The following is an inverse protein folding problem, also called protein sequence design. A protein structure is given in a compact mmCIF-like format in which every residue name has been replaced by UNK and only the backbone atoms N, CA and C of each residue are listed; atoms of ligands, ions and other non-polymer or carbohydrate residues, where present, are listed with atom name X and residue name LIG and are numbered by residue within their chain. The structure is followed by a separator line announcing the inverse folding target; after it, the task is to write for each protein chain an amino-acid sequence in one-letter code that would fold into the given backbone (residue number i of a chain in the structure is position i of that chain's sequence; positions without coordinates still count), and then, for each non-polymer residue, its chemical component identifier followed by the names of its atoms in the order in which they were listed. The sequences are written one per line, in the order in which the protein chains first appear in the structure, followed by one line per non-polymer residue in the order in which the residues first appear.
data_IF_984847377255
#
_entry.id   IF_984847377255
#
_cell.length_a   1.000
_cell.length_b   1.000
_cell.length_c   1.000
_cell.angle_alpha   90.00
_cell.angle_beta   90.00
_cell.angle_gamma   90.00
#
_symmetry.space_group_name_H-M   'P 1'
#
loop_
_entity.id
_entity.type
_entity.pdbx_description
1 polymer ?
#
# COMPACT_ATOMS: atom_id res chain seq x y z
N UNK A 1 -2.85 8.21 -6.93
CA UNK A 1 -1.67 7.46 -6.60
C UNK A 1 -0.60 7.02 -7.74
N UNK A 2 -0.27 8.62 -7.96
CA UNK A 2 0.97 8.72 -8.58
C UNK A 2 1.67 9.42 -7.35
N UNK A 3 1.07 9.94 -6.28
CA UNK A 3 2.06 10.78 -5.39
C UNK A 3 2.78 10.03 -4.22
N UNK A 4 1.88 9.01 -3.56
CA UNK A 4 2.49 8.46 -2.47
C UNK A 4 3.76 7.55 -3.32
N UNK A 5 4.01 7.17 -4.50
CA UNK A 5 4.81 6.20 -5.04
C UNK A 5 5.89 7.46 -5.53
N UNK A 6 5.52 9.02 -5.52
CA UNK A 6 6.67 9.57 -6.20
C UNK A 6 7.34 9.90 -5.02
N UNK A 7 6.78 10.37 -3.59
CA UNK A 7 7.31 10.41 -2.57
C UNK A 7 8.74 9.21 -2.21
N UNK A 8 8.13 7.95 -2.17
CA UNK A 8 9.34 6.82 -2.31
C UNK A 8 11.02 7.26 -2.57
N UNK A 9 11.14 7.60 -4.00
CA UNK A 9 12.72 7.91 -4.41
C UNK A 9 12.98 9.26 -3.56
N UNK A 10 12.27 10.13 -3.55
CA UNK A 10 12.85 10.69 -2.29
C UNK A 10 13.68 10.71 -1.17
N UNK A 11 12.31 9.76 -0.47
CA UNK A 11 12.88 9.27 0.70
C UNK A 11 13.83 8.56 0.68
N UNK A 12 14.32 7.85 -0.45
CA UNK A 12 15.35 6.98 -0.16
C UNK A 12 16.24 7.38 -0.97
N UNK A 13 16.53 8.25 -1.65
CA UNK A 13 17.69 9.66 -1.87
C UNK A 13 18.09 10.01 -0.60
N UNK A 14 17.12 10.96 0.60
CA UNK A 14 17.35 11.11 1.84
C UNK A 14 17.98 10.09 2.11
N UNK A 15 17.55 9.22 2.40
CA UNK A 15 18.61 8.06 3.19
C UNK A 15 20.09 7.92 2.76
N UNK A 16 20.02 7.84 1.12
CA UNK A 16 21.26 7.97 0.93
C UNK A 16 21.84 8.98 0.74
N UNK A 17 21.68 10.14 1.36
CA UNK A 17 22.43 11.15 1.09
C UNK A 17 23.90 11.12 2.43
N UNK A 18 24.82 12.55 1.80
CA UNK A 18 26.19 12.35 3.23
C UNK A 18 25.49 13.10 3.85
N UNK A 19 23.86 14.14 3.76
CA UNK A 19 23.35 15.00 5.03
C UNK A 19 23.13 13.88 6.49
N UNK A 20 22.06 12.73 5.59
CA UNK A 20 21.87 11.67 6.49
C UNK A 20 23.01 10.95 6.94
N UNK A 21 24.06 10.80 6.42
CA UNK A 21 24.99 9.61 7.24
C UNK A 21 25.65 10.74 8.02
N UNK A 22 25.92 11.93 7.94
CA UNK A 22 26.59 12.93 8.90
C UNK A 22 25.46 12.70 9.90
N UNK A 23 24.23 13.15 10.35
CA UNK A 23 23.20 13.04 11.29
C UNK A 23 23.11 12.13 12.39
N UNK A 24 23.50 10.73 10.94
CA UNK A 24 23.38 9.77 12.07
C UNK A 24 25.01 9.11 12.83
N UNK A 25 25.87 10.00 12.40
CA UNK A 25 27.05 9.76 12.62
C UNK A 25 27.82 8.66 11.99
N UNK A 26 27.04 8.21 11.08
CA UNK A 26 27.93 6.81 10.44
C UNK A 26 27.12 5.51 10.98
N UNK A 27 25.67 5.48 11.99
CA UNK A 27 26.26 4.45 12.37
C UNK A 27 24.67 3.34 11.74
N UNK A 28 24.04 4.08 10.55
CA UNK A 28 22.65 3.72 9.76
C UNK A 28 23.56 3.54 8.00
N UNK A 29 23.47 2.29 8.02
CA UNK A 29 23.90 2.05 6.26
C UNK A 29 22.72 1.89 5.55
N UNK A 30 23.17 3.35 4.85
CA UNK A 30 21.87 3.33 3.45
C UNK A 30 22.06 2.36 2.19
N UNK A 31 22.84 1.14 2.14
CA UNK A 31 22.66 0.01 1.81
C UNK A 31 22.05 -1.28 2.24
N UNK A 32 21.74 -0.77 3.46
CA UNK A 32 21.10 -2.46 4.44
C UNK A 32 19.59 -1.62 5.24
N UNK A 33 18.63 -0.99 3.71
CA UNK A 33 17.41 -0.52 4.09
C UNK A 33 16.21 -1.83 4.40
N UNK A 34 15.43 -1.65 5.80
CA UNK A 34 14.26 -2.60 5.62
C UNK A 34 13.31 -2.01 5.54
N UNK A 35 12.21 -2.03 4.41
CA UNK A 35 10.84 -1.46 4.17
C UNK A 35 9.72 -2.24 5.30
N UNK A 36 9.00 -1.53 6.14
CA UNK A 36 7.74 -2.35 6.37
C UNK A 36 6.77 -1.11 6.70
N UNK A 37 5.59 -1.77 6.59
CA UNK A 37 4.33 -1.54 6.89
C UNK A 37 2.81 -1.90 6.91
N UNK A 38 1.58 -1.33 7.17
CA UNK A 38 1.07 -2.33 7.94
C UNK A 38 -0.27 -1.80 6.71
N UNK A 39 -1.40 -2.22 6.53
CA UNK A 39 -2.73 -2.13 5.70
C UNK A 39 -2.15 -1.78 4.06
N UNK A 40 -2.50 -0.43 3.68
CA UNK A 40 -1.79 -0.30 2.65
C UNK A 40 -0.14 0.64 2.64
N UNK A 41 -0.03 0.75 3.83
CA UNK A 41 1.70 0.40 4.00
C UNK A 41 2.31 -0.57 4.41
N UNK A 42 1.92 -1.43 4.26
CA UNK A 42 2.20 -3.05 3.92
C UNK A 42 2.38 -3.01 2.25
N UNK A 43 1.21 -2.67 1.70
CA UNK A 43 1.70 -2.61 0.19
C UNK A 43 2.22 -2.15 -0.19
N UNK A 44 2.80 -0.97 0.22
CA UNK A 44 3.72 0.40 -0.50
C UNK A 44 5.21 -0.58 -0.04
N UNK A 45 4.96 -0.98 1.05
CA UNK A 45 6.61 -1.52 2.20
C UNK A 45 6.23 -2.51 0.60
N UNK A 46 5.88 -3.74 0.15
CA UNK A 46 5.87 -4.59 -0.59
C UNK A 46 6.05 -3.67 -2.48
N UNK A 47 5.40 -2.84 -2.74
CA UNK A 47 6.22 -2.02 -4.04
C UNK A 47 7.35 -1.72 -4.19
N UNK A 48 7.62 -0.95 -2.87
CA UNK A 48 9.29 -0.45 -2.77
C UNK A 48 10.33 -1.60 -2.86
N UNK A 49 9.98 -2.72 -1.97
CA UNK A 49 11.14 -3.60 -1.68
C UNK A 49 11.11 -4.36 -3.03
N UNK A 50 10.20 -4.48 -3.83
CA UNK A 50 10.11 -5.35 -5.35
C UNK A 50 10.29 -4.47 -6.79
N UNK A 51 9.82 -3.21 -6.64
CA UNK A 51 10.56 -2.60 -7.14
C UNK A 51 9.04 -2.44 -8.43
N UNK A 52 7.88 -3.10 -7.91
CA UNK A 52 6.24 -3.79 -9.00
C UNK A 52 5.69 -1.98 -8.98
N UNK A 53 5.10 -2.27 -10.14
CA UNK A 53 4.32 -1.31 -10.66
C UNK A 53 5.31 0.22 -10.67
N UNK A 54 5.84 0.56 -10.12
CA UNK A 54 6.73 1.98 -10.51
C UNK A 54 6.54 2.86 -12.13
N UNK A 55 7.37 1.74 -13.32
CA UNK A 55 7.83 2.20 -14.37
C UNK A 55 5.68 2.23 -15.13
N UNK A 56 4.88 1.25 -14.13
CA UNK A 56 3.25 1.82 -15.02
C UNK A 56 2.53 3.00 -14.64
N UNK A 57 3.14 3.58 -13.28
CA UNK A 57 2.86 4.32 -12.89
C UNK A 57 3.83 5.85 -13.39
N UNK A 58 4.57 5.86 -14.23
CA UNK A 58 5.45 6.58 -14.70
C UNK A 58 6.66 7.33 -14.00
N UNK A 59 7.31 6.02 -13.32
CA UNK A 59 7.95 6.40 -12.34
C UNK A 59 9.44 5.90 -12.40
N UNK A 60 10.39 5.76 -12.29
CA UNK A 60 11.85 4.93 -12.17
C UNK A 60 11.72 4.27 -10.79
N UNK A 61 11.97 3.36 -10.89
CA UNK A 61 12.09 2.16 -9.78
C UNK A 61 13.10 2.18 -8.58
N UNK A 62 12.84 2.09 -7.60
CA UNK A 62 14.00 2.31 -6.39
C UNK A 62 15.13 1.53 -6.61
N UNK A 63 16.30 1.98 -5.88
CA UNK A 63 17.67 1.32 -5.86
C UNK A 63 17.44 -0.20 -5.05
N UNK A 64 16.92 -1.11 -5.97
CA UNK A 64 16.61 -2.81 -5.20
C UNK A 64 17.56 -3.24 -4.16
N UNK A 65 18.98 -2.84 -4.81
CA UNK A 65 20.37 -3.46 -4.06
C UNK A 65 20.66 -2.81 -2.68
N UNK A 66 19.92 -1.60 -2.41
CA UNK A 66 19.94 -1.01 -1.36
C UNK A 66 18.84 -1.85 -0.23
N UNK A 67 17.96 -2.62 -0.74
CA UNK A 67 16.87 -3.11 0.11
C UNK A 67 16.93 -4.44 0.70
N UNK A 68 17.06 -4.70 2.21
CA UNK A 68 17.42 -6.06 2.80
C UNK A 68 16.22 -6.82 3.34
N UNK A 69 15.09 -6.54 3.70
CA UNK A 69 14.10 -6.97 4.23
C UNK A 69 12.76 -6.31 3.86
N UNK A 70 11.72 -6.98 3.46
CA UNK A 70 10.36 -6.36 3.41
C UNK A 70 9.64 -6.77 4.71
N UNK A 71 8.88 -6.21 5.57
CA UNK A 71 8.01 -6.52 6.36
C UNK A 71 6.36 -6.09 5.70
N UNK A 72 5.87 -6.98 5.23
CA UNK A 72 4.49 -6.80 4.65
C UNK A 72 3.21 -6.79 5.79
N UNK A 73 2.78 -6.04 6.35
CA UNK A 73 1.91 -6.81 7.55
C UNK A 73 0.43 -5.86 7.07
N UNK A 74 -0.41 -7.17 7.37
CA UNK A 74 -1.90 -7.37 6.70
C UNK A 74 -1.75 -6.56 6.06
N UNK A 75 -1.26 -7.10 4.54
CA UNK A 75 -1.77 -5.90 3.38
C UNK A 75 -2.83 -6.52 2.99
N UNK A 76 -3.89 -5.60 3.38
CA UNK A 76 -5.68 -5.17 3.08
C UNK A 76 -5.39 -4.35 1.79
N UNK A 77 -5.98 -5.03 0.87
CA UNK A 77 -6.21 -4.05 -0.41
C UNK A 77 -5.03 -4.51 -1.90
N UNK A 78 -5.28 -3.85 -3.11
CA UNK A 78 -3.74 -3.71 -3.49
C UNK A 78 -3.27 -4.71 -4.24
N UNK A 79 -3.72 -6.43 -4.49
CA UNK A 79 -2.81 -7.22 -5.53
C UNK A 79 -2.37 -6.60 -6.82
N UNK A 80 -3.33 -6.39 -7.34
CA UNK A 80 -3.09 -5.37 -8.38
C UNK A 80 -4.08 -4.34 -8.68
N UNK A 81 -3.81 -2.92 -9.41
CA UNK A 81 -4.19 -1.99 -9.95
C UNK A 81 -5.67 -2.28 -10.83
N UNK A 82 -5.28 -3.76 -11.35
CA UNK A 82 -6.51 -4.33 -11.62
C UNK A 82 -7.89 -4.41 -10.81
N UNK A 83 -7.53 -4.32 -9.81
CA UNK A 83 -8.38 -5.11 -9.23
C UNK A 83 -9.82 -4.38 -8.78
N UNK A 84 -11.05 -5.24 -8.89
CA UNK A 84 -12.57 -4.56 -8.62
C UNK A 84 -12.31 -3.67 -7.47
N UNK A 85 -11.66 -3.49 -6.64
CA UNK A 85 -11.37 -2.42 -5.69
C UNK A 85 -11.27 -1.42 -6.08
N UNK A 86 -10.07 -1.44 -6.96
CA UNK A 86 -10.01 -0.07 -7.50
C UNK A 86 -10.75 0.57 -8.60
N UNK A 87 -11.52 -0.32 -9.39
CA UNK A 87 -12.24 -0.04 -10.25
C UNK A 87 -13.69 0.22 -10.19
N UNK A 88 -14.17 -0.84 -8.82
CA UNK A 88 -15.68 -0.63 -8.47
C UNK A 88 -15.84 0.04 -7.49
N UNK A 89 -17.06 1.03 -7.56
CA UNK A 89 -17.27 1.15 -5.98
C UNK A 89 -17.95 0.06 -4.98
N UNK A 90 -17.35 0.40 -3.90
CA UNK A 90 -17.69 -0.94 -3.00
C UNK A 90 -18.98 -0.84 -1.88
N UNK A 91 -19.95 -0.93 -2.74
CA UNK A 91 -21.29 -1.03 -1.74
C UNK A 91 -22.35 -2.24 -1.82
N UNK A 92 -22.27 -2.88 -1.07
CA UNK A 92 -22.02 -2.40 0.80
C UNK A 92 -20.15 -3.02 0.63
N UNK A 93 -19.60 -2.52 1.48
CA UNK A 93 -18.47 -2.76 2.32
C UNK A 93 -18.44 -4.20 3.13
N UNK A 94 -17.80 -4.82 3.41
CA UNK A 94 -18.06 -6.30 4.17
C UNK A 94 -17.77 -6.28 5.86
N UNK A 95 -17.29 -4.77 6.40
CA UNK A 95 -16.84 -4.28 7.46
C UNK A 95 -18.18 -4.06 7.94
N UNK A 96 -18.97 -3.31 6.95
CA UNK A 96 -20.29 -2.05 7.67
C UNK A 96 -21.82 -2.85 7.08
N UNK A 97 -22.58 -3.49 7.82
CA UNK A 97 -23.58 -3.86 7.53
C UNK A 97 -24.73 -2.63 6.80
N UNK A 98 -25.59 -3.00 5.46
CA UNK A 98 -26.06 -1.64 4.77
C UNK A 98 -26.68 -0.89 5.63
N UNK A 99 -27.50 -0.63 6.75
CA UNK A 99 -27.98 0.18 7.69
C UNK A 99 -26.81 1.08 7.98
N UNK A 100 -25.52 0.86 8.20
CA UNK A 100 -24.23 1.54 8.36
C UNK A 100 -23.52 2.61 7.45
N UNK A 101 -24.40 2.10 6.24
CA UNK A 101 -23.35 3.10 4.64
C UNK A 101 -23.47 4.30 5.04
N UNK A 102 -22.05 4.89 5.02
CA UNK A 102 -22.18 6.36 4.99
C UNK A 102 -22.42 7.12 3.31
N UNK A 103 -23.39 8.04 3.94
CA UNK A 103 -23.50 8.56 2.55
C UNK A 103 -23.21 10.00 2.90
N UNK A 104 -22.30 11.26 1.59
CA UNK A 104 -22.02 12.34 1.80
C UNK A 104 -22.55 12.91 2.86
N UNK A 105 -23.86 12.78 2.83
CA UNK A 105 -24.52 14.24 3.83
C UNK A 105 -23.78 13.53 5.59
N UNK A 106 -23.40 12.39 5.75
CA UNK A 106 -22.40 12.15 7.47
C UNK A 106 -21.50 12.58 7.77
N UNK A 107 -20.76 13.37 6.23
CA UNK A 107 -19.02 13.67 6.43
C UNK A 107 -19.14 15.41 6.85
N UNK A 108 -20.47 15.79 7.41
CA UNK A 108 -20.27 17.12 7.45
C UNK A 108 -19.09 17.47 8.84
N UNK A 109 -18.39 18.24 8.76
CA UNK A 109 -17.58 18.31 9.83
C UNK A 109 -16.49 17.61 9.30
N UNK A 110 -16.50 16.33 8.88
CA UNK A 110 -15.23 15.80 8.82
C UNK A 110 -14.52 16.15 7.57
N UNK A 111 -15.29 16.30 6.28
CA UNK A 111 -14.22 17.54 6.01
C UNK A 111 -13.97 18.77 5.59
N UNK A 112 -14.10 19.63 7.22
CA UNK A 112 -13.69 20.93 7.36
C UNK A 112 -12.50 20.76 7.28
N UNK A 113 -11.62 21.45 6.40
CA UNK A 113 -10.01 21.73 7.01
C UNK A 113 -9.80 22.80 8.41
N UNK A 114 -10.74 22.91 8.65
CA UNK A 114 -10.27 23.68 10.01
C UNK A 114 -11.29 23.06 11.05
N UNK A 115 -11.27 22.53 11.09
CA UNK A 115 -12.23 21.04 11.66
C UNK A 115 -11.00 20.68 12.76
N UNK A 116 -12.00 19.69 14.08
CA UNK A 116 -11.17 18.91 15.18
C UNK A 116 -10.22 18.26 14.65
N UNK A 117 -8.63 18.11 14.68
CA UNK A 117 -7.79 17.19 14.39
C UNK A 117 -8.19 15.70 15.22
N UNK A 118 -8.82 15.00 14.25
CA UNK A 118 -9.16 13.35 15.04
C UNK A 118 -8.11 12.49 14.89
N UNK A 119 -6.98 12.24 16.01
CA UNK A 119 -5.97 11.21 15.77
C UNK A 119 -7.42 9.91 16.08
N UNK A 120 -7.85 9.56 16.95
CA UNK A 120 -9.17 8.38 17.36
C UNK A 120 -10.32 7.87 16.76
N UNK A 121 -10.17 6.45 16.47
CA UNK A 121 -11.42 6.25 15.59
C UNK A 121 -12.15 5.07 16.16
N UNK A 122 -12.86 5.61 16.87
CA UNK A 122 -14.03 4.78 17.70
C UNK A 122 -15.06 4.68 16.35
N UNK A 123 -15.89 3.41 16.21
CA UNK A 123 -17.03 3.10 15.42
C UNK A 123 -17.93 4.81 15.11
N UNK A 124 -17.90 5.04 15.91
CA UNK A 124 -18.99 5.89 15.72
C UNK A 124 -18.34 7.39 15.61
N UNK A 125 -17.37 7.74 15.37
CA UNK A 125 -16.30 9.24 15.02
C UNK A 125 -16.72 9.41 13.83
N UNK A 126 -16.58 10.82 13.64
CA UNK A 126 -16.73 11.04 12.27
C UNK A 126 -15.14 10.75 11.12
N UNK A 127 -14.21 10.59 11.96
CA UNK A 127 -12.94 9.41 11.67
C UNK A 127 -13.61 8.50 10.54
N UNK A 128 -14.07 7.83 11.60
CA UNK A 128 -14.37 6.03 11.32
C UNK A 128 -15.65 6.35 9.77
N UNK A 129 -16.52 7.39 10.11
CA UNK A 129 -17.32 7.38 9.07
C UNK A 129 -16.95 7.71 7.93
N UNK A 130 -15.94 8.82 7.79
CA UNK A 130 -15.32 9.35 6.55
C UNK A 130 -14.28 8.18 6.14
N UNK A 131 -13.75 7.25 6.62
CA UNK A 131 -12.76 5.68 6.49
C UNK A 131 -14.16 4.70 5.75
N UNK A 132 -15.17 4.17 6.56
CA UNK A 132 -16.40 3.87 4.98
C UNK A 132 -16.64 4.52 4.44
N UNK A 133 -17.03 5.94 4.80
CA UNK A 133 -17.34 6.58 3.29
C UNK A 133 -16.28 6.70 1.82
N UNK A 134 -14.80 6.47 2.43
CA UNK A 134 -14.05 6.40 1.53
C UNK A 134 -13.83 5.13 1.20
N UNK A 135 -14.10 4.13 1.70
CA UNK A 135 -13.52 2.78 0.81
C UNK A 135 -15.18 2.44 0.30
N UNK A 136 -16.07 2.99 0.34
CA UNK A 136 -17.62 2.66 -0.66
C UNK A 136 -17.10 3.27 -1.68
N UNK A 137 -16.81 4.84 -1.47
CA UNK A 137 -16.82 6.14 -2.81
C UNK A 137 -15.40 5.69 -3.80
N UNK A 138 -14.54 4.72 -2.79
CA UNK A 138 -13.34 5.20 -3.96
C UNK A 138 -13.16 3.43 -5.15
N UNK A 139 -12.91 4.56 -6.09
CA UNK A 139 -13.18 4.02 -7.60
C UNK A 139 -11.92 5.07 -8.26
N UNK A 140 -10.79 4.51 -8.11
CA UNK A 140 -9.72 4.54 -9.03
C UNK A 140 -10.24 5.10 -10.32
N UNK A 141 -10.21 5.83 -11.22
CA UNK A 141 -10.64 6.47 -12.33
C UNK A 141 -8.85 6.27 -13.02
N UNK A 142 -8.25 5.55 -13.43
CA UNK A 142 -7.62 5.68 -14.59
C UNK A 142 -8.12 5.81 -15.68
N UNK A 143 -7.77 7.05 -16.79
CA UNK A 143 -8.45 6.82 -18.19
C UNK A 143 -8.12 5.81 -18.41
N UNK A 144 -8.98 4.91 -19.22
CA UNK A 144 -8.58 3.74 -20.27
C UNK A 144 -7.61 2.96 -20.89
N UNK A 145 -7.31 4.48 -21.47
CA UNK A 145 -6.11 4.74 -22.21
C UNK A 145 -4.88 4.22 -21.61
N UNK A 146 -4.97 4.40 -19.93
CA UNK A 146 -3.52 3.73 -19.37
C UNK A 146 -4.09 2.46 -18.45
N UNK A 147 -4.85 2.27 -18.75
CA UNK A 147 -5.41 0.35 -17.95
C UNK A 147 -3.98 -0.32 -17.73
N UNK A 148 -3.42 -0.58 -16.63
CA UNK A 148 -2.52 -0.76 -16.36
C UNK A 148 -3.00 -2.91 -16.60
N UNK A 149 -2.35 -3.19 -17.58
CA UNK A 149 -2.59 -4.56 -17.97
C UNK A 149 -2.11 -5.50 -17.11
N UNK A 150 -2.70 -5.89 -16.08
CA UNK A 150 -2.11 -6.61 -15.13
C UNK A 150 -0.93 -7.74 -15.86
N UNK A 151 0.74 -7.38 -15.40
CA UNK A 151 1.21 -8.03 -15.95
C UNK A 151 1.45 -9.19 -15.49
N UNK A 152 1.19 -10.92 -15.81
CA UNK A 152 0.86 -11.67 -15.42
C UNK A 152 2.31 -11.98 -14.57
N UNK A 153 2.07 -13.01 -13.72
CA UNK A 153 3.21 -13.61 -13.03
C UNK A 153 4.70 -13.75 -13.53
N UNK A 154 5.22 -13.76 -14.63
CA UNK A 154 5.73 -13.47 -15.30
C UNK A 154 6.93 -12.36 -15.08
N UNK A 155 6.15 -11.08 -14.23
CA UNK A 155 7.36 -10.19 -13.93
C UNK A 155 7.77 -10.33 -12.60
N UNK A 156 7.35 -10.66 -12.05
CA UNK A 156 7.50 -11.42 -10.60
C UNK A 156 8.99 -12.26 -10.88
N UNK A 157 9.26 -13.06 -11.76
CA UNK A 157 9.97 -13.50 -11.89
C UNK A 157 11.42 -13.12 -12.65
N UNK A 158 10.96 -11.74 -12.69
CA UNK A 158 12.44 -10.78 -13.11
C UNK A 158 12.49 -10.25 -11.56
N UNK A 159 12.33 -10.37 -10.49
CA UNK A 159 12.57 -9.70 -9.18
C UNK A 159 13.88 -10.57 -9.00
N UNK A 160 14.82 -9.30 -8.88
CA UNK A 160 16.27 -10.01 -8.50
C UNK A 160 15.89 -10.78 -7.05
N UNK A 161 16.90 -12.18 -7.35
CA UNK A 161 16.96 -13.37 -6.75
C UNK A 161 17.79 -13.50 -5.61
N UNK A 162 17.11 -12.19 -4.96
CA UNK A 162 17.84 -11.94 -3.57
C UNK A 162 17.20 -12.38 -2.64
N UNK A 163 17.93 -13.08 -2.04
CA UNK A 163 17.72 -14.39 -0.73
C UNK A 163 17.19 -13.58 0.68
N UNK A 164 16.49 -12.26 0.42
CA UNK A 164 16.29 -11.37 1.65
C UNK A 164 14.97 -11.53 2.68
N UNK A 165 14.57 -11.66 3.51
CA UNK A 165 13.70 -12.26 4.50
C UNK A 165 12.58 -11.41 4.15
N UNK A 166 11.67 -11.89 3.76
CA UNK A 166 10.21 -11.50 3.19
C UNK A 166 9.08 -11.83 4.33
N UNK A 167 8.56 -10.80 4.83
CA UNK A 167 7.39 -11.70 5.56
C UNK A 167 6.34 -11.16 5.51
N UNK A 168 5.06 -12.00 4.98
CA UNK A 168 3.79 -10.72 4.75
C UNK A 168 2.79 -12.01 6.11
N UNK A 169 2.58 -11.35 6.48
CA UNK A 169 1.48 -11.81 8.14
C UNK A 169 0.58 -10.75 7.33
N UNK A 170 -0.65 -12.01 7.57
CA UNK A 170 -2.60 -11.96 7.99
C UNK A 170 -2.57 -11.99 9.03
N UNK A 171 -3.46 -11.16 10.08
CA UNK A 171 -4.14 -11.91 10.81
C UNK A 171 -6.02 -12.55 9.88
N UNK A 172 -6.62 -13.68 10.57
CA UNK A 172 -7.76 -14.55 9.78
C UNK A 172 -8.57 -13.57 10.75
N UNK A 173 -8.47 -12.94 11.84
CA UNK A 173 -9.66 -12.02 12.35
C UNK A 173 -10.29 -10.36 11.76
N UNK A 174 -9.09 -10.27 10.75
CA UNK A 174 -9.46 -9.11 10.17
C UNK A 174 -10.02 -9.10 9.37
N UNK A 175 -11.31 -8.69 9.32
CA UNK A 175 -12.41 -8.94 8.71
C UNK A 175 -13.11 -8.00 7.51
N UNK A 176 -11.98 -6.32 7.52
CA UNK A 176 -12.02 -5.33 7.22
C UNK A 176 -11.54 -6.10 5.51
N UNK A 177 -10.53 -6.73 5.26
CA UNK A 177 -9.59 -7.05 4.20
C UNK A 177 -9.49 -8.72 3.96
N UNK A 178 -10.06 -9.21 2.64
CA UNK A 178 -9.93 -10.68 2.33
C UNK A 178 -8.98 -11.19 2.55
N UNK A 179 -8.45 -12.11 3.38
CA UNK A 179 -7.17 -12.96 3.88
C UNK A 179 -6.93 -13.14 2.45
N UNK A 180 -7.31 -13.53 1.15
CA UNK A 180 -7.46 -13.83 -0.32
C UNK A 180 -5.95 -13.10 -0.58
N UNK A 181 -6.17 -11.78 -0.41
CA UNK A 181 -5.36 -10.92 -1.01
C UNK A 181 -3.78 -10.94 -0.29
N UNK A 182 -3.65 -11.45 0.75
CA UNK A 182 -2.32 -12.02 1.21
C UNK A 182 -2.10 -13.08 0.63
N UNK A 183 -2.79 -14.22 0.26
CA UNK A 183 -2.62 -15.23 -0.45
C UNK A 183 -2.38 -15.25 -1.79
N UNK A 184 -3.37 -14.60 -2.66
CA UNK A 184 -2.80 -13.92 -3.65
C UNK A 184 -1.22 -13.51 -3.97
N UNK A 185 -0.68 -12.73 -3.31
CA UNK A 185 0.86 -12.50 -3.02
C UNK A 185 1.65 -13.15 -3.34
N UNK A 186 1.59 -14.75 -2.06
CA UNK A 186 2.37 -15.31 -2.11
C UNK A 186 2.08 -16.44 -3.15
N UNK A 187 1.22 -16.44 -3.63
CA UNK A 187 0.95 -17.15 -5.32
C UNK A 187 1.58 -16.55 -6.52
N UNK A 188 1.33 -15.06 -6.30
CA UNK A 188 2.53 -14.36 -7.57
C UNK A 188 3.99 -14.40 -7.02
N UNK A 189 4.51 -14.75 -5.68
CA UNK A 189 5.57 -15.04 -5.64
C UNK A 189 6.31 -16.65 -6.21
N UNK A 190 7.60 -15.75 -6.71
CA UNK A 190 8.28 -17.32 -7.27
C UNK A 190 8.22 -18.26 -6.34
N UNK A 191 8.19 -19.82 -6.96
CA UNK A 191 8.11 -20.62 -5.82
C UNK A 191 9.41 -20.63 -4.72
N UNK A 192 10.65 -20.50 -5.49
CA UNK A 192 11.98 -20.02 -3.90
C UNK A 192 11.29 -18.73 -2.78
N UNK A 193 10.48 -18.00 -3.43
CA UNK A 193 10.04 -17.20 -1.97
C UNK A 193 9.16 -17.63 -0.91
N UNK A 194 8.26 -18.99 -1.38
CA UNK A 194 7.51 -19.76 -0.50
C UNK A 194 8.30 -20.27 0.26
#
# INVERSE_FOLDING_TARGET
MPSILSDIPDALHSLQSPEFESSTGGKLRATRIAVSGSSAGGWLAWLVGTGHDFEACGLKAPPLDSIRAIAAIYTNTITSLADDLWLKKQHSISFAPEEKMVWPDYLEGALDPEGPVLAFSSPDTPRSKFYSYMVQDFSWRVPRSRQIQSKSQTELERAPSSHFPNYIVHGDIDNKASVRQTTDILWEMPPWWR
#
